data_IF_654849804909
#
_entry.id   IF_654849804909
#
_cell.length_a   1.000
_cell.length_b   1.000
_cell.length_c   1.000
_cell.angle_alpha   90.00
_cell.angle_beta   90.00
_cell.angle_gamma   90.00
#
_symmetry.space_group_name_H-M   'P 1'
#
loop_
_entity.id
_entity.type
_entity.pdbx_description
1 polymer ?
#
# COMPACT_ATOMS: atom_id res chain seq x y z
N UNK A 1 17.61 -27.15 2.49
CA UNK A 1 16.39 -27.96 2.01
C UNK A 1 15.45 -28.10 3.35
N UNK A 2 14.19 -28.22 2.50
CA UNK A 2 12.99 -27.69 2.91
C UNK A 2 12.18 -28.70 3.89
N UNK A 3 11.50 -27.95 5.11
CA UNK A 3 10.73 -29.53 5.46
C UNK A 3 9.35 -29.17 5.04
N UNK A 4 9.46 -29.88 4.74
CA UNK A 4 7.44 -29.96 4.48
C UNK A 4 6.04 -30.38 5.95
N UNK A 5 5.48 -29.98 6.61
CA UNK A 5 4.94 -30.51 7.50
C UNK A 5 3.17 -30.45 7.11
N UNK A 6 2.47 -31.51 7.70
CA UNK A 6 0.91 -31.35 6.81
C UNK A 6 -0.06 -32.03 8.26
N UNK A 7 -1.25 -30.93 8.64
CA UNK A 7 -1.95 -31.32 10.06
C UNK A 7 -3.35 -32.28 8.83
N UNK A 8 -3.89 -32.11 9.05
CA UNK A 8 -5.60 -33.31 9.36
C UNK A 8 -6.69 -31.76 9.14
N UNK A 9 -7.59 -32.60 8.49
CA UNK A 9 -8.59 -32.00 8.83
C UNK A 9 -9.57 -31.45 10.57
N UNK A 10 -8.60 -31.34 11.08
CA UNK A 10 -9.36 -30.72 12.48
C UNK A 10 -8.12 -30.01 13.25
N UNK A 11 -8.83 -29.12 14.42
CA UNK A 11 -7.58 -27.93 15.00
C UNK A 11 -6.58 -29.10 15.34
N UNK A 12 -5.34 -28.48 14.61
CA UNK A 12 -4.04 -28.79 14.90
C UNK A 12 -3.21 -27.89 15.63
N UNK A 13 -2.11 -28.18 16.25
CA UNK A 13 -0.83 -27.25 16.34
C UNK A 13 0.25 -27.87 15.66
N UNK A 14 0.68 -26.72 14.99
CA UNK A 14 2.02 -27.29 14.01
C UNK A 14 3.11 -26.54 14.00
N UNK A 15 4.37 -27.53 14.35
CA UNK A 15 6.19 -26.82 14.15
C UNK A 15 6.66 -26.98 13.61
N UNK A 16 6.91 -25.57 13.14
CA UNK A 16 8.50 -25.74 12.25
C UNK A 16 9.17 -25.94 12.68
N UNK A 17 10.84 -25.69 12.49
CA UNK A 17 12.07 -25.80 12.23
C UNK A 17 13.11 -24.81 12.33
N UNK A 18 14.31 -24.74 12.74
CA UNK A 18 15.50 -23.50 12.25
C UNK A 18 15.72 -23.62 10.89
N UNK A 19 15.06 -24.40 10.06
CA UNK A 19 14.95 -24.21 8.45
C UNK A 19 13.61 -24.37 7.84
N UNK A 20 13.97 -23.78 6.44
CA UNK A 20 12.67 -23.28 5.78
C UNK A 20 11.65 -24.65 5.87
N UNK A 21 10.41 -23.86 6.24
CA UNK A 21 9.16 -24.35 5.99
C UNK A 21 8.34 -24.64 5.24
N UNK A 22 7.72 -25.65 4.63
CA UNK A 22 6.44 -25.65 3.96
C UNK A 22 5.30 -26.20 4.94
N UNK A 23 4.12 -24.83 5.57
CA UNK A 23 3.52 -25.75 6.39
C UNK A 23 2.14 -25.71 5.85
N UNK A 24 0.89 -27.04 5.89
CA UNK A 24 -0.32 -26.79 5.58
C UNK A 24 -1.11 -27.45 6.62
N UNK A 25 -2.11 -26.42 6.97
CA UNK A 25 -3.15 -26.56 8.15
C UNK A 25 -4.07 -27.74 7.41
N UNK A 26 -4.55 -27.19 6.74
CA UNK A 26 -5.96 -28.04 5.94
C UNK A 26 -7.47 -27.38 6.28
N UNK A 27 -8.20 -28.22 6.83
CA UNK A 27 -9.50 -27.65 7.38
C UNK A 27 -9.07 -28.06 9.04
N UNK A 28 -9.48 -26.96 9.76
CA UNK A 28 -9.40 -26.53 10.94
C UNK A 28 -9.83 -25.49 11.97
N UNK A 29 -8.56 -25.58 12.70
CA UNK A 29 -8.84 -23.77 13.16
C UNK A 29 -7.15 -23.83 14.43
N UNK A 30 -6.23 -24.16 13.42
CA UNK A 30 -5.18 -24.28 13.79
C UNK A 30 -3.91 -23.51 14.02
N UNK A 31 -2.93 -23.74 14.67
CA UNK A 31 -1.93 -22.69 15.64
C UNK A 31 -1.13 -23.04 14.94
N UNK A 32 -0.31 -22.43 13.96
CA UNK A 32 1.08 -22.56 13.04
C UNK A 32 2.56 -21.59 13.88
N UNK A 33 3.31 -22.53 13.88
CA UNK A 33 4.35 -21.90 14.09
C UNK A 33 5.81 -22.38 12.88
N UNK A 34 5.71 -20.76 12.36
CA UNK A 34 6.62 -21.42 10.24
C UNK A 34 8.19 -21.70 11.85
N UNK A 35 9.00 -21.02 12.86
CA UNK A 35 9.87 -21.62 13.02
C UNK A 35 11.44 -20.63 12.98
N UNK A 36 12.04 -20.73 11.77
CA UNK A 36 12.85 -19.85 11.47
C UNK A 36 13.67 -20.10 9.65
N UNK A 37 13.97 -19.07 9.67
CA UNK A 37 14.26 -18.60 8.36
C UNK A 37 13.17 -18.62 7.07
N UNK A 38 13.01 -18.17 5.79
CA UNK A 38 11.94 -18.08 4.88
C UNK A 38 11.01 -19.49 5.12
N UNK A 39 9.79 -19.13 5.65
CA UNK A 39 8.89 -20.07 5.36
C UNK A 39 7.61 -20.12 4.69
N UNK A 40 6.65 -20.97 4.15
CA UNK A 40 5.45 -20.90 3.19
C UNK A 40 4.74 -21.46 3.96
N UNK A 41 3.32 -20.97 4.53
CA UNK A 41 2.74 -21.35 5.78
C UNK A 41 1.12 -21.34 4.71
N UNK A 42 0.23 -22.02 5.03
CA UNK A 42 -0.87 -22.05 4.37
C UNK A 42 -1.91 -22.61 5.36
N UNK A 43 -2.64 -21.87 6.20
CA UNK A 43 -3.88 -22.03 7.32
C UNK A 43 -5.21 -22.95 6.72
N UNK A 44 -5.12 -22.56 5.15
CA UNK A 44 -6.10 -23.12 4.33
C UNK A 44 -7.49 -22.58 4.87
N UNK A 45 -8.15 -24.05 6.05
CA UNK A 45 -9.77 -23.87 6.21
C UNK A 45 -10.16 -23.38 7.26
N UNK A 46 -10.00 -22.68 8.65
CA UNK A 46 -10.30 -22.33 9.45
C UNK A 46 -10.16 -21.16 10.37
N UNK A 47 -10.35 -20.69 11.49
CA UNK A 47 -9.83 -19.79 11.95
C UNK A 47 -8.81 -20.02 12.79
N UNK A 48 -7.61 -19.77 12.05
CA UNK A 48 -6.64 -19.92 12.19
C UNK A 48 -5.62 -18.84 12.73
N UNK A 49 -4.25 -19.41 13.37
CA UNK A 49 -3.76 -18.51 14.07
C UNK A 49 -2.68 -18.62 13.81
N UNK A 50 -1.58 -17.99 12.98
CA UNK A 50 -0.31 -18.18 12.42
C UNK A 50 0.76 -17.15 12.67
N UNK A 51 1.76 -18.06 13.25
CA UNK A 51 3.12 -17.20 13.60
C UNK A 51 4.39 -17.47 12.64
N UNK A 52 4.39 -16.73 11.82
CA UNK A 52 6.01 -16.72 10.79
C UNK A 52 7.04 -16.95 11.81
N UNK A 53 7.14 -16.05 12.93
CA UNK A 53 8.02 -16.35 14.08
C UNK A 53 9.90 -15.60 13.53
N UNK A 54 10.76 -16.10 12.52
CA UNK A 54 11.89 -15.37 11.84
C UNK A 54 12.27 -15.79 10.35
N UNK A 55 12.56 -15.03 10.24
CA UNK A 55 12.73 -14.77 8.39
C UNK A 55 11.66 -14.22 7.77
N UNK A 56 11.97 -14.16 6.46
CA UNK A 56 11.08 -13.32 5.48
C UNK A 56 10.12 -14.70 4.95
N UNK A 57 9.12 -14.25 5.56
CA UNK A 57 7.71 -15.37 5.70
C UNK A 57 6.30 -15.37 4.43
N UNK A 58 6.22 -15.84 3.93
CA UNK A 58 5.18 -16.12 2.85
C UNK A 58 3.52 -17.10 3.68
N UNK A 59 2.53 -16.26 4.15
CA UNK A 59 1.73 -16.53 4.99
C UNK A 59 0.32 -16.65 4.25
N UNK A 60 -0.32 -17.67 3.90
CA UNK A 60 -1.67 -18.02 3.11
C UNK A 60 -2.67 -18.47 4.13
N UNK A 61 -3.59 -17.56 5.13
CA UNK A 61 -4.10 -17.77 5.96
C UNK A 61 -5.37 -18.64 5.56
N UNK A 62 -6.23 -18.45 4.31
CA UNK A 62 -7.03 -19.12 3.86
C UNK A 62 -8.28 -18.41 3.78
N UNK A 63 -9.45 -19.50 4.63
CA UNK A 63 -10.99 -19.04 4.18
C UNK A 63 -10.81 -19.12 6.40
N UNK A 64 -11.54 -17.91 6.86
CA UNK A 64 -11.88 -17.76 7.78
C UNK A 64 -11.82 -16.69 9.06
N UNK A 65 -12.01 -16.41 10.05
CA UNK A 65 -11.31 -15.32 10.70
C UNK A 65 -9.84 -15.31 11.38
N UNK A 66 -8.79 -14.95 10.72
CA UNK A 66 -7.37 -15.61 10.93
C UNK A 66 -6.92 -14.55 12.25
N UNK A 67 -6.16 -14.82 12.68
CA UNK A 67 -4.49 -14.18 13.21
C UNK A 67 -3.50 -14.53 12.99
N UNK A 68 -2.93 -13.56 12.14
CA UNK A 68 -1.54 -14.04 11.39
C UNK A 68 -0.99 -12.65 12.09
N UNK A 69 0.34 -13.29 12.07
CA UNK A 69 1.73 -12.33 12.91
C UNK A 69 2.46 -13.01 11.92
N UNK A 70 3.70 -11.88 11.14
CA UNK A 70 4.33 -12.44 10.22
C UNK A 70 5.91 -12.66 11.43
N UNK A 71 6.07 -12.05 11.95
CA UNK A 71 7.09 -11.87 13.05
C UNK A 71 8.40 -10.98 12.90
N UNK A 72 9.18 -11.33 12.80
CA UNK A 72 10.57 -11.02 12.41
C UNK A 72 11.43 -10.97 11.13
N UNK A 73 11.57 -10.28 10.26
CA UNK A 73 11.82 -10.12 8.91
C UNK A 73 10.93 -9.43 8.29
N UNK A 74 11.06 -9.72 6.37
CA UNK A 74 9.81 -8.47 5.44
C UNK A 74 9.11 -9.87 5.33
N UNK A 75 7.63 -9.97 5.47
CA UNK A 75 6.94 -10.64 5.38
C UNK A 75 5.61 -10.41 4.48
N UNK A 76 5.42 -11.80 3.76
CA UNK A 76 4.16 -11.23 2.70
C UNK A 76 2.63 -12.21 3.36
N UNK A 77 1.73 -11.09 3.47
CA UNK A 77 0.96 -11.56 4.19
C UNK A 77 -0.58 -11.84 3.49
N UNK A 78 -1.22 -12.93 3.70
CA UNK A 78 -2.65 -13.22 2.78
C UNK A 78 -3.71 -13.95 3.82
N UNK A 79 -4.14 -12.79 3.95
CA UNK A 79 -5.69 -13.24 4.63
C UNK A 79 -6.66 -13.86 4.15
N UNK A 80 -6.85 -13.72 3.31
CA UNK A 80 -7.87 -14.24 2.29
C UNK A 80 -9.26 -14.28 2.35
N UNK A 81 -10.31 -15.14 2.72
CA UNK A 81 -11.62 -14.61 3.57
C UNK A 81 -12.28 -14.16 4.55
N UNK A 82 -12.97 -13.12 4.45
CA UNK A 82 -13.44 -12.66 5.70
C UNK A 82 -12.72 -11.69 6.19
N UNK A 83 -12.27 -11.63 7.23
CA UNK A 83 -12.39 -10.96 8.39
C UNK A 83 -11.05 -11.01 9.45
N UNK A 84 -9.76 -10.55 9.38
CA UNK A 84 -8.43 -11.14 9.63
C UNK A 84 -7.72 -9.66 10.88
N UNK A 85 -6.78 -10.47 11.35
CA UNK A 85 -5.59 -9.87 12.27
C UNK A 85 -4.66 -9.85 11.81
N UNK A 86 -3.73 -8.61 11.28
CA UNK A 86 -2.80 -8.77 10.82
C UNK A 86 -2.20 -7.84 12.00
N UNK A 87 -0.81 -8.96 12.26
CA UNK A 87 0.28 -7.94 13.08
C UNK A 87 1.54 -8.32 12.53
N UNK A 88 2.26 -7.06 11.55
CA UNK A 88 3.38 -7.44 10.32
C UNK A 88 4.85 -7.52 11.36
N UNK A 89 5.24 -7.15 12.33
CA UNK A 89 6.11 -7.72 12.81
C UNK A 89 7.35 -6.93 13.16
N UNK A 90 8.71 -7.22 13.08
CA UNK A 90 9.88 -6.30 12.62
C UNK A 90 10.08 -6.31 11.36
N UNK A 91 10.44 -5.42 10.57
CA UNK A 91 10.99 -5.33 9.16
C UNK A 91 10.02 -4.46 8.50
N UNK A 92 9.63 -4.42 7.42
CA UNK A 92 9.23 -4.27 6.57
C UNK A 92 7.70 -5.31 6.00
N UNK A 93 6.40 -5.27 6.25
CA UNK A 93 5.60 -6.14 6.35
C UNK A 93 4.60 -5.46 4.86
N UNK A 94 4.15 -6.67 4.29
CA UNK A 94 3.16 -6.00 2.89
C UNK A 94 2.11 -7.36 3.64
N UNK A 95 0.84 -7.08 3.26
CA UNK A 95 -0.48 -7.49 3.54
C UNK A 95 -0.70 -7.78 1.81
N UNK A 96 -1.68 -8.40 0.95
CA UNK A 96 -1.77 -8.74 -0.21
C UNK A 96 -3.29 -9.16 -0.41
N UNK A 97 -3.75 -8.72 -1.13
CA UNK A 97 -5.06 -8.74 -1.18
C UNK A 97 -5.45 -9.36 -2.84
N UNK A 98 -3.94 -9.22 -4.06
CA UNK A 98 -3.65 -9.60 -5.20
C UNK A 98 -4.65 -11.08 -5.45
N UNK A 99 -4.82 -11.86 -5.04
CA UNK A 99 -5.60 -13.30 -4.96
C UNK A 99 -7.35 -13.42 -4.61
N UNK A 100 -7.27 -11.89 -3.94
CA UNK A 100 -9.10 -11.87 -3.89
C UNK A 100 -9.86 -11.31 -4.91
N UNK A 101 -10.77 -13.05 -5.71
CA UNK A 101 -11.92 -12.57 -6.52
C UNK A 101 -13.17 -12.62 -6.22
N UNK A 102 -13.25 -11.31 -5.62
CA UNK A 102 -14.32 -11.11 -4.72
C UNK A 102 -15.72 -10.49 -6.02
N UNK A 103 -14.99 -9.67 -7.28
CA UNK A 103 -15.65 -8.74 -7.85
C UNK A 103 -15.81 -7.51 -7.56
N UNK A 104 -15.65 -6.86 -6.37
CA UNK A 104 -15.25 -5.56 -5.76
C UNK A 104 -14.08 -5.28 -5.70
N UNK A 105 -13.25 -4.41 -5.29
CA UNK A 105 -11.96 -3.53 -4.13
C UNK A 105 -12.11 -3.57 -2.95
N UNK A 106 -11.55 -3.71 -2.56
CA UNK A 106 -10.85 -3.52 -1.14
C UNK A 106 -10.83 -2.18 -0.25
N UNK A 107 -11.07 -1.87 0.61
CA UNK A 107 -11.08 -0.57 1.45
C UNK A 107 -9.96 -1.12 2.70
N UNK A 108 -8.51 -0.96 2.51
CA UNK A 108 -7.41 -1.02 3.54
C UNK A 108 -6.76 0.30 4.13
N UNK A 109 -6.50 0.12 5.62
CA UNK A 109 -6.33 1.81 6.19
C UNK A 109 -4.64 1.03 7.22
N UNK A 110 -4.14 1.26 6.85
CA UNK A 110 -2.79 0.93 7.80
C UNK A 110 -2.32 1.88 8.86
N UNK A 111 -3.26 2.84 8.90
CA UNK A 111 -2.80 3.79 10.05
C UNK A 111 -4.51 4.23 11.43
N UNK A 112 -5.25 3.27 11.28
CA UNK A 112 -6.10 3.03 12.45
C UNK A 112 -7.14 1.85 12.23
N UNK A 113 -7.15 0.99 12.95
CA UNK A 113 -7.52 -0.12 13.64
C UNK A 113 -9.20 -0.55 12.55
N UNK A 114 -9.22 0.38 11.20
CA UNK A 114 -10.60 -0.05 10.51
C UNK A 114 -10.74 -0.18 9.59
N UNK A 115 -10.21 -0.60 8.24
CA UNK A 115 -11.20 -1.09 7.20
C UNK A 115 -12.46 -0.91 6.77
N UNK A 116 -12.96 -0.33 6.28
CA UNK A 116 -13.99 -0.53 5.81
C UNK A 116 -14.46 -1.18 4.74
N UNK A 117 -14.15 -2.72 4.51
CA UNK A 117 -14.98 -3.32 3.33
C UNK A 117 -13.49 -4.83 3.50
N UNK A 118 -14.39 -5.57 4.13
CA UNK A 118 -13.63 -6.45 5.02
C UNK A 118 -13.22 -6.07 6.19
N UNK A 119 -13.46 -6.33 7.59
CA UNK A 119 -13.38 -5.46 8.58
C UNK A 119 -11.29 -6.04 8.79
N UNK A 120 -11.08 -5.85 8.14
CA UNK A 120 -9.43 -6.18 8.50
C UNK A 120 -8.79 -5.41 9.60
N UNK A 121 -7.63 -5.76 10.17
CA UNK A 121 -7.11 -5.06 11.32
C UNK A 121 -5.58 -5.32 10.97
N UNK A 122 -5.10 -4.00 10.65
CA UNK A 122 -3.66 -3.64 10.65
C UNK A 122 -2.70 -3.12 11.80
N UNK A 123 -1.48 -3.99 12.21
CA UNK A 123 -0.57 -3.43 13.62
C UNK A 123 0.38 -3.88 12.62
N UNK A 124 1.32 -2.94 12.53
CA UNK A 124 3.18 -3.02 12.12
C UNK A 124 3.31 -3.31 11.08
N UNK A 125 2.27 -2.77 9.85
CA UNK A 125 2.23 -3.29 8.32
C UNK A 125 2.46 -2.17 7.46
N UNK A 126 3.32 -2.23 6.91
CA UNK A 126 4.31 -1.05 6.19
C UNK A 126 3.66 -0.96 4.68
N UNK A 127 3.17 -1.80 4.05
CA UNK A 127 2.75 -2.11 3.02
C UNK A 127 1.32 -3.16 2.60
N UNK A 128 0.45 -2.16 1.19
CA UNK A 128 -0.88 -3.01 0.95
C UNK A 128 -0.39 -3.58 -0.64
N UNK A 129 -0.71 -4.01 -0.98
CA UNK A 129 -0.73 -4.54 -2.19
C UNK A 129 -2.37 -5.00 -2.28
N UNK A 130 -3.44 -4.34 -3.05
CA UNK A 130 -4.81 -4.35 -3.57
C UNK A 130 -5.34 -5.44 -4.32
N UNK A 131 -6.51 -5.51 -4.81
CA UNK A 131 -6.93 -6.93 -5.40
C UNK A 131 -7.08 -6.17 -6.71
N UNK A 132 -7.37 -7.10 -8.05
CA UNK A 132 -7.61 -6.64 -8.95
C UNK A 132 -8.88 -5.83 -9.36
N UNK A 133 -9.17 -5.13 -8.53
CA UNK A 133 -10.41 -4.30 -9.05
C UNK A 133 -10.14 -2.92 -8.35
N UNK A 134 -11.03 -2.48 -8.54
CA UNK A 134 -11.16 -0.50 -7.79
C UNK A 134 -11.25 -0.57 -6.58
N UNK A 135 -9.93 -0.10 -6.08
CA UNK A 135 -9.49 -0.44 -4.44
C UNK A 135 -9.55 1.11 -3.53
N UNK A 136 -9.65 1.16 -2.21
CA UNK A 136 -8.91 2.06 -1.65
C UNK A 136 -7.72 2.07 -1.22
N UNK A 137 -6.87 2.24 -0.86
CA UNK A 137 -5.64 2.38 -0.02
C UNK A 137 -5.26 3.36 0.60
N UNK A 138 -5.25 3.08 1.83
CA UNK A 138 -4.53 4.25 3.11
C UNK A 138 -3.16 3.58 3.52
N UNK A 139 -2.26 4.42 3.67
CA UNK A 139 -1.04 4.22 4.06
C UNK A 139 -1.12 4.95 5.15
N UNK A 140 0.60 4.51 6.13
CA UNK A 140 0.36 4.84 7.18
C UNK A 140 2.12 5.88 7.49
N UNK A 141 2.80 5.67 8.35
CA UNK A 141 4.10 6.78 8.05
C UNK A 141 4.94 5.63 6.95
N UNK A 142 5.38 6.39 5.96
CA UNK A 142 6.10 5.58 4.85
C UNK A 142 5.59 4.48 4.34
N UNK A 143 4.52 4.32 3.68
CA UNK A 143 3.93 3.46 3.38
C UNK A 143 3.95 2.95 1.74
N UNK A 144 3.98 1.35 1.47
CA UNK A 144 4.06 1.12 0.05
C UNK A 144 3.07 0.50 -0.19
N UNK A 145 2.23 1.66 -1.55
CA UNK A 145 0.39 0.94 -1.32
C UNK A 145 0.87 1.05 -3.45
N UNK A 146 0.34 -0.36 -3.58
CA UNK A 146 0.11 -0.60 -4.68
C UNK A 146 -1.60 -1.19 -4.86
N UNK A 147 -2.30 -0.47 -6.06
CA UNK A 147 -3.47 -0.95 -6.77
C UNK A 147 -3.59 -2.07 -7.58
N UNK A 148 -2.58 -2.46 -8.26
CA UNK A 148 -2.48 -3.63 -9.10
C UNK A 148 -3.66 -3.33 -10.62
N UNK A 149 -4.72 -3.77 -10.37
CA UNK A 149 -5.91 -3.20 -11.85
C UNK A 149 -6.98 -2.54 -11.14
N UNK A 150 -7.38 -2.04 -12.00
CA UNK A 150 -9.02 -0.87 -11.32
C UNK A 150 -8.71 0.39 -11.52
N UNK A 151 -9.75 0.91 -11.42
CA UNK A 151 -9.51 2.16 -11.22
C UNK A 151 -9.32 2.49 -9.17
N UNK A 152 -7.82 2.64 -9.21
CA UNK A 152 -8.08 2.27 -7.40
C UNK A 152 -7.42 4.22 -6.63
N UNK A 153 -8.14 4.01 -5.67
CA UNK A 153 -7.47 5.33 -4.74
C UNK A 153 -6.36 4.94 -3.95
N UNK A 154 -5.31 5.48 -3.73
CA UNK A 154 -4.48 5.39 -3.21
C UNK A 154 -4.23 6.80 -2.04
N UNK A 155 -4.47 6.64 -1.00
CA UNK A 155 -4.37 7.60 0.22
C UNK A 155 -3.03 7.64 0.91
N UNK A 156 -1.89 8.43 0.67
CA UNK A 156 -0.19 8.88 1.17
C UNK A 156 -0.79 9.58 2.57
N UNK A 157 0.06 9.23 4.05
CA UNK A 157 0.01 9.78 4.92
C UNK A 157 0.99 10.67 5.24
N UNK A 158 1.69 10.23 6.66
CA UNK A 158 3.16 10.67 7.01
C UNK A 158 4.57 9.97 6.37
N UNK A 159 5.46 10.92 6.12
CA UNK A 159 6.55 9.99 5.72
C UNK A 159 6.46 9.53 4.10
N UNK A 160 7.65 8.40 3.52
CA UNK A 160 8.41 8.84 2.72
C UNK A 160 7.45 7.81 1.91
N UNK A 161 6.07 7.93 1.30
CA UNK A 161 5.45 6.71 1.05
C UNK A 161 6.30 6.23 -0.17
N UNK A 162 5.50 4.79 -1.07
CA UNK A 162 5.80 4.43 -1.99
C UNK A 162 4.37 4.47 -2.93
N UNK A 163 4.02 5.14 -3.87
CA UNK A 163 2.69 4.51 -4.43
C UNK A 163 2.61 4.12 -5.97
N UNK A 164 1.60 3.06 -6.19
CA UNK A 164 1.94 2.73 -7.67
C UNK A 164 0.76 2.02 -8.02
N UNK A 165 -0.32 2.78 -8.41
CA UNK A 165 -1.65 2.57 -9.05
C UNK A 165 -2.00 1.52 -9.92
N UNK A 166 -1.08 1.10 -10.47
CA UNK A 166 -0.80 0.54 -11.87
C UNK A 166 -1.59 0.23 -12.89
N UNK A 167 -2.54 -1.06 -13.37
CA UNK A 167 -3.23 -0.24 -14.66
C UNK A 167 -4.68 0.01 -14.16
N UNK A 168 -5.04 1.26 -14.83
CA UNK A 168 -6.28 1.52 -14.96
C UNK A 168 -6.37 3.35 -14.60
N UNK A 169 -7.92 3.76 -13.90
CA UNK A 169 -7.62 5.11 -14.07
C UNK A 169 -7.24 5.65 -12.52
N UNK A 170 -6.13 5.45 -12.13
CA UNK A 170 -5.77 5.37 -10.60
C UNK A 170 -5.97 7.34 -10.20
N UNK A 171 -6.16 7.31 -9.14
CA UNK A 171 -6.38 8.68 -7.64
C UNK A 171 -5.56 8.27 -6.76
N UNK A 172 -4.60 9.40 -6.86
CA UNK A 172 -3.56 9.45 -5.65
C UNK A 172 -3.85 10.86 -4.46
N UNK A 173 -4.53 10.61 -3.49
CA UNK A 173 -4.43 11.42 -2.26
C UNK A 173 -3.28 11.63 -1.32
N UNK A 174 -3.22 13.13 -1.10
CA UNK A 174 -2.30 12.93 0.42
C UNK A 174 -3.10 13.49 1.53
N UNK A 175 -1.98 13.76 2.36
CA UNK A 175 -3.12 14.23 4.10
C UNK A 175 -2.28 15.32 4.38
N UNK A 176 -2.82 15.95 5.50
CA UNK A 176 -2.23 17.59 5.47
C UNK A 176 -0.63 17.36 6.46
N UNK A 177 -1.15 15.94 7.14
CA UNK A 177 0.53 15.36 7.82
C UNK A 177 1.89 14.53 6.53
N UNK A 178 1.47 14.87 5.52
CA UNK A 178 2.25 14.36 4.57
C UNK A 178 3.84 15.37 4.05
N UNK A 179 3.03 16.38 4.83
CA UNK A 179 4.30 18.07 4.31
C UNK A 179 5.86 18.22 4.69
N UNK A 180 5.73 18.33 6.02
CA UNK A 180 6.82 19.15 6.30
C UNK A 180 8.11 18.27 5.54
N UNK A 181 8.88 18.48 4.97
CA UNK A 181 10.21 17.77 4.05
C UNK A 181 10.58 16.50 3.71
N UNK A 182 8.99 15.56 3.21
CA UNK A 182 8.83 14.74 2.79
C UNK A 182 8.84 14.33 1.61
N UNK A 183 9.75 13.61 0.75
CA UNK A 183 9.85 13.07 -0.50
C UNK A 183 8.79 11.96 -0.55
N UNK A 184 7.26 12.21 -1.58
CA UNK A 184 6.56 10.59 -1.52
C UNK A 184 7.02 10.54 -2.66
N UNK A 185 7.81 8.99 -3.27
CA UNK A 185 7.63 8.26 -4.59
C UNK A 185 6.19 8.11 -4.76
N UNK A 186 5.80 8.69 -6.38
CA UNK A 186 5.13 8.06 -6.67
C UNK A 186 5.63 7.11 -8.46
N UNK A 187 5.53 5.70 -8.20
CA UNK A 187 6.15 4.94 -9.19
C UNK A 187 4.43 5.14 -10.10
N UNK A 188 4.72 4.86 -11.09
CA UNK A 188 3.89 4.95 -12.81
C UNK A 188 4.22 3.82 -13.44
N UNK A 189 3.32 3.28 -13.97
CA UNK A 189 3.18 1.73 -14.48
C UNK A 189 2.95 1.82 -16.27
N UNK A 190 2.13 2.88 -16.50
CA UNK A 190 1.87 2.83 -17.86
C UNK A 190 1.95 4.32 -19.12
N UNK A 191 2.73 4.43 -20.05
CA UNK A 191 3.16 5.58 -21.15
C UNK A 191 1.78 6.40 -21.38
N UNK A 192 0.62 6.31 -20.72
CA UNK A 192 -0.64 7.31 -20.84
C UNK A 192 -0.56 7.34 -19.28
N UNK A 193 0.02 8.96 -19.13
CA UNK A 193 -0.71 9.57 -17.45
C UNK A 193 -1.82 9.75 -17.32
N UNK A 194 -3.02 8.71 -17.11
CA UNK A 194 -4.11 9.30 -16.68
C UNK A 194 -4.12 9.36 -14.77
N UNK A 195 -3.13 10.43 -14.47
CA UNK A 195 -3.25 11.42 -13.59
C UNK A 195 -4.55 11.62 -13.36
N UNK A 196 -5.71 11.56 -13.69
CA UNK A 196 -6.81 12.30 -13.76
C UNK A 196 -7.00 13.35 -12.55
N UNK A 197 -6.85 12.81 -11.49
CA UNK A 197 -6.82 13.98 -9.95
C UNK A 197 -5.46 12.97 -9.28
N UNK A 198 -4.68 14.11 -8.87
CA UNK A 198 -3.84 14.16 -7.40
C UNK A 198 -4.60 15.64 -6.85
N UNK A 199 -5.52 15.05 -5.79
CA UNK A 199 -6.44 15.27 -4.68
C UNK A 199 -5.68 16.08 -3.52
N UNK A 200 -4.92 17.02 -3.84
CA UNK A 200 -4.29 17.63 -2.38
C UNK A 200 -4.99 18.37 -1.57
N UNK A 201 -6.47 18.35 -1.56
CA UNK A 201 -7.72 18.69 -1.15
C UNK A 201 -6.90 18.44 0.99
N UNK A 202 -6.35 19.22 1.37
CA UNK A 202 -6.20 19.58 2.76
C UNK A 202 -6.70 19.85 4.02
N UNK A 203 -7.96 20.59 3.48
CA UNK A 203 -8.89 21.19 3.99
C UNK A 203 -10.20 21.70 3.87
N UNK A 204 -10.83 21.86 2.67
CA UNK A 204 -12.43 21.81 1.93
C UNK A 204 -13.34 20.87 3.05
N UNK A 205 -14.39 21.82 4.14
CA UNK A 205 -15.15 21.25 4.96
C UNK A 205 -16.05 22.67 5.09
N UNK A 206 -16.39 23.06 3.47
CA UNK A 206 -17.59 23.73 3.06
C UNK A 206 -18.46 23.36 1.85
N UNK A 207 -19.63 23.49 2.01
CA UNK A 207 -20.39 22.97 1.28
C UNK A 207 -20.33 24.19 -0.23
N UNK A 208 -19.05 24.77 -0.23
CA UNK A 208 -18.99 25.10 -1.89
C UNK A 208 -17.76 24.25 -2.74
N UNK A 209 -18.09 23.09 -2.80
CA UNK A 209 -17.45 21.90 -3.26
C UNK A 209 -16.94 22.21 -4.57
N UNK A 210 -16.22 23.17 -5.21
CA UNK A 210 -15.42 22.96 -6.52
C UNK A 210 -14.12 23.16 -6.06
N UNK A 211 -13.46 22.07 -6.97
CA UNK A 211 -12.09 22.08 -7.00
C UNK A 211 -11.50 23.22 -6.65
N UNK A 212 -10.37 23.71 -5.82
CA UNK A 212 -9.52 24.78 -6.21
C UNK A 212 -8.26 23.77 -6.62
N UNK A 213 -8.28 24.31 -7.80
CA UNK A 213 -7.07 23.77 -9.10
C UNK A 213 -5.91 24.51 -8.15
N UNK A 214 -4.42 23.40 -7.85
CA UNK A 214 -3.46 23.95 -8.01
C UNK A 214 -3.32 24.36 -9.56
N UNK A 215 -2.78 25.98 -9.93
CA UNK A 215 -2.24 26.67 -10.89
C UNK A 215 -0.45 26.27 -11.11
N UNK A 216 -0.69 25.20 -11.88
CA UNK A 216 0.62 24.99 -12.56
C UNK A 216 1.14 25.55 -13.09
N UNK A 217 2.46 26.37 -12.75
CA UNK A 217 3.38 27.96 -12.95
C UNK A 217 4.70 26.76 -14.11
N UNK A 218 4.68 26.11 -14.43
CA UNK A 218 5.67 25.36 -15.02
C UNK A 218 7.09 24.42 -14.79
N UNK A 219 8.10 24.54 -15.73
CA UNK A 219 9.49 24.34 -15.05
C UNK A 219 10.33 25.01 -14.19
N UNK A 220 10.81 24.54 -12.98
CA UNK A 220 11.79 24.96 -11.91
C UNK A 220 11.53 26.92 -11.88
N UNK A 221 9.85 27.19 -11.75
CA UNK A 221 8.95 28.03 -11.84
C UNK A 221 8.99 28.64 -10.18
N UNK A 222 9.66 29.53 -9.58
CA UNK A 222 9.31 30.43 -8.69
C UNK A 222 8.04 30.58 -7.74
N UNK A 223 7.87 30.12 -6.34
CA UNK A 223 6.31 30.05 -6.37
C UNK A 223 6.00 31.73 -5.84
N UNK A 224 4.92 32.19 -6.17
CA UNK A 224 4.56 33.68 -6.05
C UNK A 224 2.83 33.61 -5.07
N UNK A 225 2.60 32.76 -5.38
CA UNK A 225 0.96 32.66 -4.49
C UNK A 225 0.69 30.98 -3.93
N UNK A 226 0.10 30.98 -2.62
CA UNK A 226 -0.88 29.74 -2.11
C UNK A 226 -1.42 28.92 -3.71
N UNK A 227 -1.17 27.69 -3.50
CA UNK A 227 -2.05 26.63 -4.62
C UNK A 227 -1.29 26.76 -5.73
N UNK A 228 0.03 27.49 -5.88
CA UNK A 228 0.94 27.07 -7.14
C UNK A 228 1.78 25.67 -7.19
N UNK A 229 1.77 24.86 -8.62
CA UNK A 229 2.52 23.98 -8.80
C UNK A 229 3.91 24.00 -9.58
N UNK A 230 4.87 23.39 -9.76
CA UNK A 230 6.18 24.02 -10.30
C UNK A 230 6.62 22.14 -10.52
N UNK A 231 7.33 22.11 -11.51
CA UNK A 231 7.81 20.99 -11.92
C UNK A 231 9.50 20.93 -12.38
N UNK A 232 10.65 19.88 -11.59
CA UNK A 232 11.79 20.45 -12.00
C UNK A 232 12.34 18.38 -12.71
N UNK A 233 12.62 18.30 -13.84
CA UNK A 233 13.77 17.57 -13.74
C UNK A 233 14.54 17.09 -12.80
N UNK A 234 14.79 15.86 -12.52
CA UNK A 234 15.70 15.30 -11.67
C UNK A 234 17.26 15.21 -12.15
N UNK A 235 17.25 15.23 -13.54
CA UNK A 235 18.81 14.75 -14.03
C UNK A 235 19.42 13.48 -13.51
N UNK A 236 19.21 12.43 -12.55
CA UNK A 236 19.63 11.59 -12.53
C UNK A 236 19.63 10.01 -13.49
N UNK A 237 19.31 10.81 -15.11
CA UNK A 237 19.05 9.71 -15.71
C UNK A 237 18.17 8.88 -16.28
N UNK A 238 17.34 8.75 -15.31
CA UNK A 238 16.13 7.86 -14.64
C UNK A 238 14.70 8.85 -15.83
N UNK A 239 14.69 9.68 -16.11
CA UNK A 239 13.49 10.79 -16.44
C UNK A 239 12.79 11.34 -15.63
N UNK A 240 12.90 10.80 -14.30
CA UNK A 240 12.00 11.14 -13.13
C UNK A 240 11.94 12.76 -12.85
N UNK A 241 10.64 13.53 -12.03
CA UNK A 241 10.36 14.99 -12.24
C UNK A 241 10.29 14.96 -10.26
N UNK A 242 10.41 16.11 -10.40
CA UNK A 242 10.47 16.27 -8.62
C UNK A 242 8.81 17.42 -8.92
N UNK A 243 7.71 17.13 -8.77
CA UNK A 243 6.74 18.15 -8.71
C UNK A 243 6.53 18.86 -7.09
N UNK A 244 6.56 20.32 -7.22
CA UNK A 244 6.33 20.66 -6.05
C UNK A 244 5.05 21.79 -5.46
N UNK A 245 4.60 21.52 -4.59
CA UNK A 245 3.24 22.68 -4.32
C UNK A 245 3.67 23.33 -3.47
N UNK A 246 3.11 24.82 -3.38
CA UNK A 246 2.99 25.89 -2.62
C UNK A 246 1.35 25.87 -2.16
N UNK A 247 1.10 26.13 -0.88
CA UNK A 247 -0.09 25.45 0.06
C UNK A 247 -0.20 26.91 0.72
N UNK A 248 0.75 27.31 1.72
CA UNK A 248 0.69 28.27 2.70
C UNK A 248 0.93 30.10 1.91
N UNK A 249 1.33 30.44 0.35
CA UNK A 249 1.95 31.62 -0.02
C UNK A 249 3.30 32.10 0.10
N UNK A 250 4.26 31.63 0.97
CA UNK A 250 5.26 31.95 1.40
C UNK A 250 6.21 31.99 0.68
N UNK A 251 6.58 31.31 -0.26
CA UNK A 251 7.20 31.33 -1.37
C UNK A 251 8.16 30.17 -1.68
N UNK A 252 8.06 29.13 -0.81
CA UNK A 252 8.88 27.67 -0.29
C UNK A 252 7.77 26.50 -0.80
N UNK A 253 8.53 25.69 -1.33
CA UNK A 253 7.51 24.49 -1.62
C UNK A 253 6.77 23.87 -0.01
N UNK A 254 5.65 23.93 0.46
CA UNK A 254 4.92 22.86 1.59
C UNK A 254 5.35 21.46 0.82
N UNK A 255 5.14 21.09 0.26
CA UNK A 255 4.99 19.64 -0.52
C UNK A 255 5.82 19.37 -2.05
N UNK A 256 6.37 18.17 -2.04
CA UNK A 256 7.38 17.72 -2.45
C UNK A 256 7.16 16.13 -3.00
N UNK A 257 6.79 15.79 -4.35
CA UNK A 257 6.81 14.51 -5.28
C UNK A 257 7.81 14.30 -5.95
N UNK A 258 8.58 12.78 -6.10
CA UNK A 258 9.04 12.28 -6.96
C UNK A 258 8.19 11.72 -7.95
N UNK A 259 7.91 12.06 -8.82
CA UNK A 259 7.48 11.09 -9.77
C UNK A 259 8.20 10.10 -10.90
N UNK A 260 8.63 9.14 -10.34
CA UNK A 260 9.12 8.15 -11.53
C UNK A 260 8.76 7.36 -12.89
N UNK A 261 9.06 7.96 -14.05
CA UNK A 261 8.33 7.36 -15.27
C UNK A 261 9.18 6.17 -16.12
N UNK A 262 7.70 5.19 -15.97
CA UNK A 262 8.32 4.09 -17.45
C UNK A 262 8.08 4.58 -18.96
N UNK A 263 8.79 5.30 -18.95
CA UNK A 263 9.12 6.15 -20.80
C UNK A 263 7.70 6.11 -21.63
N UNK A 264 7.41 7.41 -21.39
CA UNK A 264 7.03 8.46 -22.38
C UNK A 264 6.30 9.62 -22.31
N UNK A 265 6.72 10.90 -22.41
CA UNK A 265 6.23 12.21 -22.13
C UNK A 265 4.86 13.06 -21.73
N UNK A 266 5.30 13.55 -20.48
CA UNK A 266 4.40 14.55 -19.98
C UNK A 266 3.64 15.65 -21.26
N UNK A 267 2.40 15.77 -21.11
CA UNK A 267 1.73 16.63 -21.63
C UNK A 267 0.87 17.72 -20.52
N UNK A 268 0.24 18.78 -21.29
CA UNK A 268 0.12 19.94 -20.48
C UNK A 268 -1.82 19.10 -19.77
N UNK A 269 -2.29 18.16 -20.84
CA UNK A 269 -3.49 16.80 -20.05
C UNK A 269 -3.18 16.17 -18.83
N UNK A 270 -1.60 15.79 -18.18
CA UNK A 270 -1.14 15.42 -17.68
C UNK A 270 -1.83 15.55 -16.30
N UNK A 271 -1.81 16.42 -16.04
CA UNK A 271 -2.78 17.05 -14.69
C UNK A 271 -4.10 18.07 -15.03
N UNK A 272 -5.12 17.06 -15.34
CA UNK A 272 -6.32 17.01 -15.40
C UNK A 272 -7.38 17.76 -13.89
N UNK A 273 -7.68 18.99 -14.17
CA UNK A 273 -8.66 20.02 -12.84
C UNK A 273 -10.13 19.02 -12.95
#
# INVERSE_FOLDING_TARGET
>A
MSVEITGTEKPDELLGDFRNNTIHGLAGSDTIFGGGRTDLIYGDEGNDRIYGERGDDTIFAGQGRDLINGGAGDDSLFGGTQSDVFDGGLGFDVVSYEFLDTGRGVVATLSGARGEGRADVFTRVEGVVGSPFDDILRGGDGALLAGMSGDDTLVASGGADTLAGGTGADVYRFTANSASGTVIQVLTDEAVINLKRIDADLTDSGPDARNQAFEFIGEDAEFTAAGQLSWKAIGDGTGAILVSAEMTGDGIADLTFRIDFSWASISADTFVL
#
